data_IF_041049272425
#
_entry.id   IF_041049272425
#
_cell.length_a   1.000
_cell.length_b   1.000
_cell.length_c   1.000
_cell.angle_alpha   90.00
_cell.angle_beta   90.00
_cell.angle_gamma   90.00
#
_symmetry.space_group_name_H-M   'P 1'
#
loop_
_entity.id
_entity.type
_entity.pdbx_description
1 polymer ?
#
# COMPACT_ATOMS: atom_id res chain seq x y z
N UNK A 1 -2.17 13.62 -17.76
CA UNK A 1 -3.31 13.24 -17.29
C UNK A 1 -3.68 14.17 -15.72
N UNK A 2 -5.02 15.22 -16.38
CA UNK A 2 -5.26 16.10 -14.85
C UNK A 2 -6.28 14.98 -13.99
N UNK A 3 -6.18 14.63 -12.59
CA UNK A 3 -6.10 14.18 -11.37
C UNK A 3 -7.78 15.10 -11.05
N UNK A 4 -8.98 14.22 -11.09
CA UNK A 4 -9.19 15.67 -9.61
C UNK A 4 -9.46 15.48 -8.31
N UNK A 5 -10.12 16.31 -7.94
CA UNK A 5 -9.59 16.72 -6.37
C UNK A 5 -10.36 16.15 -5.72
N UNK A 6 -11.80 15.54 -6.00
CA UNK A 6 -12.87 15.17 -5.30
C UNK A 6 -13.22 13.64 -6.12
N UNK A 7 -14.79 12.96 -5.17
CA UNK A 7 -14.72 12.38 -5.89
C UNK A 7 -16.58 12.38 -6.37
N UNK A 8 -16.82 13.66 -6.77
CA UNK A 8 -18.23 13.36 -7.21
C UNK A 8 -18.52 12.90 -8.32
N UNK A 9 -19.55 12.34 -8.66
CA UNK A 9 -19.97 12.19 -10.08
C UNK A 9 -18.96 12.96 -11.55
N UNK A 10 -19.05 14.55 -11.71
CA UNK A 10 -18.60 15.13 -12.07
C UNK A 10 -17.17 15.07 -12.08
N UNK A 11 -16.42 14.56 -11.18
CA UNK A 11 -15.01 14.39 -11.12
C UNK A 11 -14.91 13.11 -11.71
N UNK A 12 -15.62 11.58 -11.60
CA UNK A 12 -15.35 10.58 -12.04
C UNK A 12 -15.78 10.78 -13.66
N UNK A 13 -16.39 11.59 -14.50
CA UNK A 13 -16.50 11.97 -15.60
C UNK A 13 -15.73 12.46 -16.11
N UNK A 14 -14.79 13.71 -15.36
CA UNK A 14 -13.72 14.18 -15.79
C UNK A 14 -12.19 13.57 -16.07
N UNK A 15 -12.09 12.42 -14.99
CA UNK A 15 -11.41 11.56 -15.12
C UNK A 15 -11.52 10.38 -16.19
N UNK A 16 -12.56 10.71 -16.62
CA UNK A 16 -12.98 8.89 -17.30
C UNK A 16 -12.63 9.90 -19.17
N UNK A 17 -12.78 10.66 -19.44
CA UNK A 17 -12.56 11.68 -20.52
C UNK A 17 -10.75 11.83 -20.28
N UNK A 18 -10.09 12.33 -19.31
CA UNK A 18 -8.94 11.91 -19.40
C UNK A 18 -8.38 10.94 -19.80
N UNK A 19 -8.80 9.78 -18.99
CA UNK A 19 -8.38 7.95 -19.28
C UNK A 19 -8.70 7.92 -20.54
N UNK A 20 -9.53 8.58 -21.06
CA UNK A 20 -9.44 8.05 -23.00
C UNK A 20 -8.87 8.57 -23.72
N UNK A 21 -8.41 10.34 -23.67
CA UNK A 21 -7.55 10.94 -24.09
C UNK A 21 -6.00 10.45 -24.30
N UNK A 22 -5.72 9.88 -22.54
CA UNK A 22 -4.18 9.28 -22.62
C UNK A 22 -4.62 8.08 -23.28
N UNK A 23 -5.28 7.04 -23.67
CA UNK A 23 -5.21 6.18 -24.24
C UNK A 23 -5.15 6.24 -25.64
N UNK A 24 -5.93 7.61 -26.31
CA UNK A 24 -5.32 7.71 -27.29
C UNK A 24 -4.24 8.34 -28.19
N UNK A 25 -3.66 9.15 -26.82
CA UNK A 25 -1.84 9.47 -26.68
C UNK A 25 -1.39 8.06 -26.87
N UNK A 26 -1.11 7.28 -26.20
CA UNK A 26 -0.90 5.88 -26.04
C UNK A 26 -0.66 5.45 -27.47
N UNK A 27 -2.08 5.07 -28.50
CA UNK A 27 -2.48 4.79 -29.53
C UNK A 27 -0.61 5.27 -30.11
N UNK A 28 -0.99 6.60 -30.27
CA UNK A 28 -0.49 7.86 -31.26
C UNK A 28 0.80 7.84 -31.36
N UNK A 29 1.22 7.68 -29.85
CA UNK A 29 3.06 7.70 -29.51
C UNK A 29 3.64 5.97 -30.28
N UNK A 30 2.58 5.06 -29.66
CA UNK A 30 3.13 3.86 -29.73
C UNK A 30 3.43 3.32 -31.43
N UNK A 31 2.09 4.05 -31.96
CA UNK A 31 1.74 3.37 -33.73
C UNK A 31 0.61 1.93 -33.18
N UNK A 32 0.49 1.29 -31.90
CA UNK A 32 -0.16 0.33 -31.35
C UNK A 32 -1.34 0.75 -31.37
N UNK A 33 -2.60 0.62 -32.04
CA UNK A 33 -3.90 0.68 -31.97
C UNK A 33 -4.58 -0.45 -30.79
N UNK A 34 -5.12 0.15 -29.92
CA UNK A 34 -5.62 -0.56 -28.64
C UNK A 34 -7.25 -1.43 -29.80
N UNK A 35 -7.19 -2.72 -29.20
CA UNK A 35 -7.95 -3.75 -29.69
C UNK A 35 -8.67 -4.12 -27.80
N UNK A 36 -9.71 -4.43 -27.94
CA UNK A 36 -10.30 -4.99 -27.11
C UNK A 36 -10.19 -6.05 -26.29
N UNK A 37 -9.35 -6.94 -27.59
CA UNK A 37 -8.68 -8.46 -27.40
C UNK A 37 -7.32 -7.88 -26.38
N UNK A 38 -5.99 -7.06 -26.58
CA UNK A 38 -4.99 -6.75 -25.84
C UNK A 38 -5.13 -5.69 -24.59
N UNK A 39 -6.41 -5.47 -24.61
CA UNK A 39 -7.17 -4.39 -23.16
C UNK A 39 -7.41 -5.49 -22.44
N UNK A 40 -8.18 -6.69 -22.90
CA UNK A 40 -8.62 -7.81 -21.75
C UNK A 40 -7.43 -8.14 -21.13
N UNK A 41 -6.72 -8.86 -21.96
CA UNK A 41 -5.41 -9.48 -21.22
C UNK A 41 -4.72 -8.65 -20.72
N UNK A 42 -4.24 -7.37 -20.87
CA UNK A 42 -3.32 -6.42 -20.48
C UNK A 42 -4.37 -6.40 -18.88
N UNK A 43 -5.67 -6.18 -19.21
CA UNK A 43 -6.58 -6.24 -17.21
C UNK A 43 -6.11 -7.05 -16.31
N UNK A 44 -6.59 -8.22 -17.22
CA UNK A 44 -5.88 -9.63 -16.52
C UNK A 44 -4.96 -9.94 -16.03
N UNK A 45 -3.73 -9.37 -16.79
CA UNK A 45 -2.04 -9.54 -16.58
C UNK A 45 -2.15 -8.39 -15.01
N UNK A 46 -2.47 -7.11 -15.35
CA UNK A 46 -2.10 -6.60 -14.07
C UNK A 46 -2.95 -6.71 -12.87
N UNK A 47 -4.06 -7.41 -12.91
CA UNK A 47 -4.93 -8.22 -12.29
C UNK A 47 -4.40 -8.99 -10.99
N UNK A 48 -3.92 -9.94 -12.13
CA UNK A 48 -2.81 -10.98 -11.72
C UNK A 48 -1.76 -10.88 -11.06
N UNK A 49 -1.05 -9.68 -10.84
CA UNK A 49 -0.23 -8.96 -10.17
C UNK A 49 -0.92 -8.49 -8.54
N UNK A 50 -1.36 -7.80 -8.84
CA UNK A 50 -2.47 -7.71 -7.83
C UNK A 50 -3.13 -8.56 -7.02
N UNK A 51 -3.84 -9.43 -7.15
CA UNK A 51 -4.08 -10.77 -6.54
C UNK A 51 -2.94 -11.15 -5.88
N UNK A 52 -1.91 -11.44 -6.58
CA UNK A 52 -0.18 -11.92 -5.96
C UNK A 52 0.14 -11.00 -4.72
N UNK A 53 0.45 -9.72 -4.65
CA UNK A 53 0.13 -9.04 -3.60
C UNK A 53 -0.67 -8.90 -2.98
N UNK A 54 -2.27 -9.17 -2.98
CA UNK A 54 -3.10 -8.99 -1.68
C UNK A 54 -2.71 -10.24 -1.05
N UNK A 55 -2.87 -11.93 -1.73
CA UNK A 55 -2.13 -12.76 -1.28
C UNK A 55 -0.95 -12.91 -0.36
N UNK A 56 -0.20 -12.17 -0.64
CA UNK A 56 1.29 -11.66 0.14
C UNK A 56 0.81 -10.97 1.10
N UNK A 57 0.10 -9.71 1.46
CA UNK A 57 -0.48 -8.98 2.36
C UNK A 57 -1.09 -9.58 3.02
N UNK A 58 -2.25 -10.33 2.93
CA UNK A 58 -3.28 -11.44 3.87
C UNK A 58 -2.08 -12.09 4.41
N UNK A 59 -1.20 -12.76 4.23
CA UNK A 59 -0.58 -13.77 5.24
C UNK A 59 0.18 -13.59 6.19
N UNK A 60 0.52 -11.83 6.17
CA UNK A 60 0.95 -11.13 7.16
C UNK A 60 -0.12 -10.99 8.63
N UNK A 61 -1.02 -11.40 8.08
CA UNK A 61 -2.49 -11.52 9.41
C UNK A 61 -1.68 -12.81 10.80
N UNK A 62 -0.91 -13.95 10.02
CA UNK A 62 -0.73 -14.81 10.96
C UNK A 62 0.45 -14.61 12.03
N UNK A 63 0.44 -14.90 13.10
CA UNK A 63 1.24 -14.95 14.13
C UNK A 63 1.80 -16.38 14.86
N UNK A 64 3.39 -16.51 14.93
CA UNK A 64 3.88 -15.15 14.51
C UNK A 64 4.03 -15.07 13.06
N UNK A 65 4.79 -13.64 12.65
CA UNK A 65 5.05 -13.39 11.16
C UNK A 65 5.74 -14.33 10.56
N UNK A 66 5.50 -14.51 9.61
CA UNK A 66 6.15 -15.34 8.23
C UNK A 66 7.18 -14.96 7.59
N UNK A 67 6.76 -13.94 7.39
CA UNK A 67 7.92 -13.11 6.51
C UNK A 67 7.87 -11.42 7.44
N UNK A 68 9.21 -10.71 7.39
CA UNK A 68 9.72 -9.59 7.80
C UNK A 68 9.24 -8.51 7.02
N UNK A 69 8.42 -7.30 7.27
CA UNK A 69 7.83 -6.35 6.54
C UNK A 69 9.16 -5.67 5.75
N UNK A 70 10.48 -5.47 6.25
CA UNK A 70 10.94 -4.69 4.95
C UNK A 70 11.17 -5.83 3.35
N UNK A 71 11.39 -6.69 3.88
CA UNK A 71 11.16 -7.91 2.86
C UNK A 71 10.01 -7.85 2.01
N UNK A 72 8.85 -7.65 2.67
CA UNK A 72 7.52 -7.07 2.06
C UNK A 72 7.66 -5.74 1.17
N UNK A 73 8.19 -4.93 1.69
CA UNK A 73 8.28 -3.58 1.08
C UNK A 73 9.35 -3.49 0.08
N UNK A 74 10.29 -4.24 -0.06
CA UNK A 74 11.06 -4.24 -1.05
C UNK A 74 10.12 -5.28 -2.44
N UNK A 75 9.50 -6.43 -2.25
CA UNK A 75 8.80 -6.91 -3.11
C UNK A 75 7.57 -5.79 -3.71
N UNK A 76 6.91 -5.02 -2.92
CA UNK A 76 6.08 -4.03 -3.12
C UNK A 76 6.76 -3.15 -3.82
N UNK A 77 8.07 -2.56 -3.81
CA UNK A 77 8.44 -1.84 -4.44
C UNK A 77 9.42 -2.31 -6.24
N UNK A 78 9.47 -3.61 -5.83
CA UNK A 78 10.32 -4.55 -7.14
C UNK A 78 8.70 -4.32 -8.04
N UNK A 79 7.37 -4.43 -7.43
CA UNK A 79 6.45 -4.25 -8.46
C UNK A 79 6.15 -3.12 -9.63
N UNK A 80 6.97 -2.12 -9.53
CA UNK A 80 7.27 -1.53 -10.57
C UNK A 80 7.78 -1.38 -11.37
N UNK A 81 9.12 -2.48 -11.56
CA UNK A 81 10.15 -2.02 -12.17
C UNK A 81 9.50 -3.78 -13.42
N UNK A 82 9.57 -4.57 -12.28
CA UNK A 82 9.58 -6.37 -12.62
C UNK A 82 8.59 -6.80 -13.64
N UNK A 83 8.66 -7.60 -14.67
CA UNK A 83 7.43 -8.23 -15.37
C UNK A 83 6.40 -8.40 -15.05
N UNK A 84 5.26 -8.04 -15.30
CA UNK A 84 4.24 -8.50 -14.42
C UNK A 84 4.12 -9.80 -14.38
N UNK A 85 3.99 -10.92 -15.31
CA UNK A 85 3.64 -12.51 -14.82
C UNK A 85 4.81 -12.96 -14.51
N UNK A 86 6.16 -12.83 -14.52
CA UNK A 86 6.95 -13.19 -14.12
C UNK A 86 7.16 -12.80 -12.68
N UNK A 87 7.12 -11.47 -12.22
CA UNK A 87 6.42 -10.73 -10.92
C UNK A 87 5.39 -11.65 -10.03
N UNK A 88 4.25 -11.95 -10.55
CA UNK A 88 3.34 -12.33 -9.75
C UNK A 88 3.61 -13.80 -9.91
N UNK A 89 4.17 -14.41 -10.27
CA UNK A 89 4.73 -15.93 -10.50
C UNK A 89 5.55 -16.21 -9.31
N UNK A 90 6.59 -15.46 -9.07
CA UNK A 90 7.73 -15.19 -8.17
C UNK A 90 7.23 -15.10 -6.91
N UNK A 91 6.29 -13.45 -6.91
CA UNK A 91 5.19 -13.43 -5.55
C UNK A 91 4.50 -14.71 -5.49
N UNK A 92 3.77 -15.43 -5.60
CA UNK A 92 2.88 -16.45 -5.55
C UNK A 92 3.98 -17.70 -5.20
N UNK A 93 5.13 -18.15 -5.59
CA UNK A 93 5.64 -18.99 -5.28
C UNK A 93 6.48 -18.65 -4.00
N UNK A 94 6.53 -17.51 -3.63
CA UNK A 94 6.67 -16.96 -1.80
C UNK A 94 5.49 -17.50 -0.84
N UNK A 95 4.42 -16.83 -1.68
CA UNK A 95 3.24 -17.28 -0.77
C UNK A 95 3.25 -18.37 -0.45
N UNK A 96 3.72 -19.43 -1.24
CA UNK A 96 3.56 -20.91 -1.36
C UNK A 96 4.57 -21.13 0.05
N UNK A 97 5.84 -20.80 0.22
CA UNK A 97 6.60 -20.87 0.98
C UNK A 97 6.19 -20.26 2.61
N UNK A 98 5.73 -19.52 2.34
CA UNK A 98 5.07 -18.69 3.49
C UNK A 98 3.72 -19.60 3.97
N UNK A 99 3.08 -19.59 3.33
CA UNK A 99 1.66 -20.48 3.42
C UNK A 99 2.39 -22.05 4.83
N UNK A 100 3.38 -22.53 4.18
CA UNK A 100 3.99 -23.82 4.57
C UNK A 100 4.99 -23.14 6.24
N UNK A 101 5.71 -21.72 5.91
CA UNK A 101 5.47 -21.38 7.58
C UNK A 101 4.49 -21.42 8.10
N UNK A 102 3.42 -20.87 7.61
CA UNK A 102 2.21 -20.22 8.88
C UNK A 102 2.11 -22.00 9.20
N UNK A 103 1.71 -23.08 8.66
CA UNK A 103 0.80 -23.96 8.59
C UNK A 103 2.03 -24.93 10.23
N UNK A 104 3.21 -24.51 9.90
CA UNK A 104 4.60 -25.49 10.99
C UNK A 104 4.68 -24.31 12.18
N UNK A 105 4.00 -23.56 12.06
CA UNK A 105 3.89 -22.11 13.09
C UNK A 105 5.47 -21.47 13.17
N UNK A 106 6.21 -21.56 11.84
CA UNK A 106 7.51 -20.90 11.91
C UNK A 106 6.94 -19.05 11.49
N UNK A 107 7.71 -18.36 12.63
CA UNK A 107 7.94 -16.85 11.71
C UNK A 107 8.98 -16.67 12.02
N UNK A 108 9.51 -14.99 11.85
CA UNK A 108 10.33 -14.61 11.73
C UNK A 108 10.51 -13.68 13.16
N UNK A 109 9.67 -13.62 13.59
CA UNK A 109 9.81 -13.08 14.77
C UNK A 109 9.13 -13.66 16.03
N UNK A 110 9.48 -13.57 17.75
CA UNK A 110 8.65 -14.10 18.37
C UNK A 110 7.11 -13.46 18.28
N UNK A 111 6.15 -14.65 18.64
CA UNK A 111 4.75 -14.64 18.83
C UNK A 111 4.02 -13.10 19.62
N UNK A 112 4.98 -13.15 20.73
CA UNK A 112 5.05 -11.62 21.45
C UNK A 112 5.53 -10.62 20.89
N UNK A 113 6.17 -10.26 19.35
CA UNK A 113 6.89 -8.92 19.35
C UNK A 113 5.75 -8.17 18.58
N UNK A 114 5.80 -6.78 18.89
CA UNK A 114 5.12 -6.09 18.96
C UNK A 114 4.90 -5.95 17.09
N UNK A 115 3.36 -5.84 16.48
CA UNK A 115 2.66 -5.84 15.58
C UNK A 115 2.49 -4.14 14.98
N UNK A 116 3.55 -3.97 14.17
CA UNK A 116 3.07 -2.58 13.26
C UNK A 116 2.33 -2.37 12.09
N UNK A 117 1.33 -1.81 11.80
CA UNK A 117 1.01 -1.08 10.92
C UNK A 117 1.54 0.18 10.18
N UNK A 118 1.95 0.31 9.22
CA UNK A 118 2.85 2.05 8.30
C UNK A 118 1.55 2.11 7.52
N UNK A 119 1.16 3.64 8.11
CA UNK A 119 0.85 4.57 7.19
C UNK A 119 1.03 5.73 7.00
N UNK A 120 0.49 6.33 5.44
CA UNK A 120 1.68 7.79 4.89
C UNK A 120 2.24 7.54 4.14
N UNK A 121 3.05 8.18 3.94
CA UNK A 121 3.52 8.10 2.24
C UNK A 121 4.11 6.89 1.30
N UNK A 122 4.38 6.61 0.35
CA UNK A 122 4.88 5.17 -0.52
C UNK A 122 6.39 5.80 -0.12
N UNK A 123 7.09 4.21 -0.11
CA UNK A 123 8.66 4.24 0.22
C UNK A 123 8.96 3.95 -0.83
N UNK A 124 9.88 4.50 -1.90
CA UNK A 124 10.43 4.10 -3.00
C UNK A 124 11.68 3.66 -2.73
N UNK A 125 12.14 2.48 -3.89
CA UNK A 125 13.30 1.55 -3.89
C UNK A 125 14.32 3.05 -3.52
N UNK A 126 15.59 3.22 -3.24
CA UNK A 126 15.86 1.74 -1.71
C UNK A 126 15.38 2.93 -0.50
N UNK A 127 14.06 3.65 -0.17
CA UNK A 127 13.74 4.25 1.01
C UNK A 127 13.49 3.00 2.08
N UNK A 128 14.19 2.11 3.10
CA UNK A 128 14.26 1.55 3.73
C UNK A 128 14.48 2.13 5.46
N UNK A 129 14.91 3.15 5.48
CA UNK A 129 15.20 3.71 7.14
C UNK A 129 14.24 3.19 7.89
N UNK A 130 12.72 3.78 7.47
CA UNK A 130 11.90 3.01 8.37
C UNK A 130 11.31 1.86 8.97
N UNK A 131 11.33 0.87 7.95
CA UNK A 131 11.05 -0.18 7.86
C UNK A 131 12.11 -1.20 8.91
N UNK A 132 13.48 -0.84 8.63
CA UNK A 132 14.79 -1.29 9.08
C UNK A 132 15.00 -1.21 10.76
N UNK A 133 14.35 0.40 10.96
CA UNK A 133 14.67 1.03 12.52
C UNK A 133 13.62 0.27 13.31
N UNK A 134 12.08 0.14 12.51
CA UNK A 134 11.07 -0.92 13.48
C UNK A 134 11.48 -2.04 13.73
N UNK A 135 12.06 -2.65 12.80
CA UNK A 135 12.23 -4.30 13.01
C UNK A 135 13.75 -4.57 13.55
N UNK A 136 14.39 -3.33 13.67
CA UNK A 136 15.96 -3.56 14.49
C UNK A 136 15.34 -3.16 16.05
N UNK A 137 14.42 -2.21 16.19
CA UNK A 137 13.78 -2.34 17.29
C UNK A 137 13.36 -3.58 17.98
N UNK A 138 13.02 -4.75 17.30
CA UNK A 138 12.02 -6.34 17.61
C UNK A 138 11.22 -5.90 17.70
N UNK A 139 10.00 -5.23 16.77
CA UNK A 139 9.04 -4.99 16.11
C UNK A 139 9.06 -5.98 14.76
N UNK A 140 7.58 -6.20 14.27
CA UNK A 140 7.52 -6.41 12.97
C UNK A 140 6.42 -5.48 12.19
N UNK A 141 6.83 -5.19 11.07
CA UNK A 141 6.01 -4.25 10.09
C UNK A 141 5.02 -5.25 9.64
N UNK A 142 4.00 -5.73 9.94
CA UNK A 142 2.77 -6.48 9.39
C UNK A 142 1.91 -5.79 8.06
N UNK A 143 1.72 -4.13 7.85
CA UNK A 143 1.42 -3.98 6.76
C UNK A 143 1.70 -2.60 6.76
N UNK A 144 0.92 -2.10 5.05
CA UNK A 144 1.53 -0.64 4.77
C UNK A 144 0.48 -0.23 4.15
N UNK A 145 -0.27 0.65 4.71
CA UNK A 145 -1.03 1.48 3.90
C UNK A 145 -0.85 2.42 3.22
N UNK A 146 -0.60 2.53 2.40
CA UNK A 146 0.46 3.24 1.20
C UNK A 146 0.64 3.27 0.38
N UNK A 147 1.06 3.94 -1.03
CA UNK A 147 1.40 3.64 -2.30
C UNK A 147 2.40 2.17 -2.90
N UNK A 148 2.96 2.18 -2.13
CA UNK A 148 3.85 1.08 -2.15
C UNK A 148 3.58 0.05 -1.06
N UNK A 149 2.42 -0.25 -1.15
CA UNK A 149 1.26 -1.25 -0.22
C UNK A 149 0.09 -1.54 -0.72
N UNK A 150 -0.89 -1.34 0.00
CA UNK A 150 -2.39 -1.77 0.07
C UNK A 150 -2.96 -1.09 -1.26
N UNK A 151 -2.39 0.28 -1.09
CA UNK A 151 -3.55 1.07 -1.81
C UNK A 151 -2.75 1.05 -3.58
N UNK A 152 -1.73 0.29 -3.79
CA UNK A 152 -1.24 0.03 -5.05
C UNK A 152 -2.15 -1.16 -5.67
N UNK A 153 -2.71 -2.61 -4.40
CA UNK A 153 -3.23 -3.66 -5.25
C UNK A 153 -4.52 -4.09 -4.67
N UNK A 154 -4.97 -3.29 -3.77
CA UNK A 154 -6.34 -3.72 -2.98
C UNK A 154 -7.30 -3.84 -4.27
N UNK A 155 -7.60 -2.37 -4.66
CA UNK A 155 -8.65 -2.33 -6.10
C UNK A 155 -8.40 -2.71 -7.07
N UNK A 156 -9.20 -4.14 -7.73
CA UNK A 156 -8.77 -4.64 -8.78
C UNK A 156 -9.83 -3.90 -9.90
N UNK A 157 -8.71 -3.97 -11.13
CA UNK A 157 -9.76 -3.29 -12.11
C UNK A 157 -11.24 -4.36 -12.87
N UNK A 158 -12.44 -4.12 -12.23
CA UNK A 158 -13.54 -5.09 -13.26
C UNK A 158 -13.72 -5.24 -14.86
N UNK A 159 -13.24 -6.78 -15.05
CA UNK A 159 -12.99 -7.18 -16.35
C UNK A 159 -14.23 -6.84 -17.25
N UNK A 160 -14.23 -6.47 -18.43
CA UNK A 160 -15.53 -6.20 -19.62
C UNK A 160 -15.03 -6.63 -20.86
N UNK A 161 -16.03 -6.87 -22.08
CA UNK A 161 -15.41 -7.36 -23.14
C UNK A 161 -15.69 -6.10 -24.06
N UNK A 162 -16.54 -4.89 -23.81
CA UNK A 162 -16.27 -4.21 -25.13
C UNK A 162 -15.05 -2.55 -24.48
N UNK A 163 -14.42 -2.46 -25.41
CA UNK A 163 -13.62 -1.12 -25.37
C UNK A 163 -13.77 -0.10 -24.23
N UNK A 164 -15.44 0.62 -24.57
CA UNK A 164 -15.68 1.78 -23.67
C UNK A 164 -16.02 1.01 -22.30
N UNK A 165 -16.33 -0.52 -21.87
CA UNK A 165 -16.46 -0.57 -20.95
C UNK A 165 -15.08 -0.87 -19.76
N UNK A 166 -13.93 -1.31 -20.31
CA UNK A 166 -12.94 -1.74 -20.34
C UNK A 166 -12.46 0.00 -19.91
N UNK A 167 -12.15 0.73 -20.60
CA UNK A 167 -11.91 2.14 -20.35
C UNK A 167 -12.18 2.69 -19.14
N UNK A 168 -13.81 2.47 -18.86
CA UNK A 168 -13.94 3.03 -18.00
C UNK A 168 -14.11 2.99 -16.69
N UNK A 169 -13.95 1.18 -16.75
CA UNK A 169 -13.26 0.35 -15.17
C UNK A 169 -11.94 0.71 -15.20
N UNK A 170 -10.89 0.81 -15.96
CA UNK A 170 -9.83 1.16 -15.79
C UNK A 170 -9.77 2.41 -15.73
N UNK A 171 -10.71 3.64 -15.79
CA UNK A 171 -10.73 5.12 -14.99
C UNK A 171 -11.77 4.77 -13.34
N UNK A 172 -12.50 3.65 -13.21
CA UNK A 172 -13.18 3.79 -11.65
C UNK A 172 -11.86 3.11 -11.01
N UNK A 173 -11.24 2.60 -11.33
CA UNK A 173 -10.25 1.61 -10.24
C UNK A 173 -9.09 2.54 -9.76
N UNK A 174 -8.58 3.71 -10.46
CA UNK A 174 -7.95 4.27 -9.72
C UNK A 174 -8.78 5.23 -8.80
N UNK A 175 -9.83 6.09 -8.91
CA UNK A 175 -10.82 6.66 -7.95
C UNK A 175 -10.78 6.03 -6.77
N UNK A 176 -11.09 4.41 -6.68
CA UNK A 176 -11.12 3.46 -5.42
C UNK A 176 -9.95 3.93 -4.33
N UNK A 177 -8.96 4.47 -4.51
CA UNK A 177 -7.63 4.98 -4.05
C UNK A 177 -8.05 5.89 -3.14
N UNK A 178 -8.01 5.99 -1.60
CA UNK A 178 -7.93 7.18 -1.27
C UNK A 178 -6.57 7.56 -0.46
N UNK A 179 -6.10 8.73 -1.69
CA UNK A 179 -5.09 9.55 -1.62
C UNK A 179 -5.31 10.81 -0.99
N UNK A 180 -4.52 11.41 -0.24
CA UNK A 180 -4.64 12.65 0.79
C UNK A 180 -4.90 13.88 -0.49
N UNK A 181 -4.49 13.52 -1.48
CA UNK A 181 -4.57 14.33 -2.64
C UNK A 181 -6.03 14.93 -2.59
N UNK A 182 -7.33 13.92 -2.13
CA UNK A 182 -8.81 13.92 -2.42
C UNK A 182 -9.36 14.55 -1.39
N UNK A 183 -10.26 15.16 -1.45
CA UNK A 183 -10.90 15.96 -0.19
C UNK A 183 -12.71 15.83 -0.54
N UNK A 184 -13.41 15.44 0.63
CA UNK A 184 -12.75 14.71 1.58
C UNK A 184 -12.04 13.34 1.64
N UNK A 185 -11.18 12.78 2.37
CA UNK A 185 -11.06 11.33 2.21
C UNK A 185 -10.82 10.42 3.41
N UNK A 186 -12.02 10.46 4.15
CA UNK A 186 -12.88 9.63 5.57
C UNK A 186 -12.28 7.96 4.69
N UNK A 187 -12.42 7.79 3.79
CA UNK A 187 -12.33 6.24 3.24
C UNK A 187 -11.00 5.64 3.30
N UNK A 188 -9.48 6.67 3.60
CA UNK A 188 -8.89 5.89 4.13
C UNK A 188 -8.47 5.48 5.71
N UNK A 189 -9.05 6.66 5.91
CA UNK A 189 -9.29 6.30 7.90
C UNK A 189 -9.84 4.94 8.01
N UNK A 190 -11.00 4.31 7.34
CA UNK A 190 -11.49 3.42 7.10
C UNK A 190 -10.70 1.91 7.01
N UNK A 191 -10.08 2.16 6.18
CA UNK A 191 -9.01 1.81 5.36
C UNK A 191 -7.76 1.25 6.50
N UNK A 192 -7.36 2.05 7.33
CA UNK A 192 -6.24 1.89 8.66
C UNK A 192 -6.67 1.48 9.50
N UNK A 193 -8.49 1.09 9.66
CA UNK A 193 -8.73 0.79 10.79
C UNK A 193 -9.56 -0.73 10.87
N UNK A 194 -9.41 -1.24 9.58
CA UNK A 194 -9.84 -2.24 8.82
C UNK A 194 -8.79 -2.88 9.03
N UNK A 195 -7.84 -2.27 8.19
CA UNK A 195 -5.74 -3.05 8.17
C UNK A 195 -5.53 -3.35 9.62
N UNK A 196 -6.01 -2.24 10.60
CA UNK A 196 -5.26 -2.73 11.94
C UNK A 196 -6.14 -3.82 12.52
N UNK A 197 -7.29 -3.96 12.31
CA UNK A 197 -7.88 -4.99 13.16
C UNK A 197 -7.51 -6.08 12.09
N UNK A 198 -7.51 -6.41 10.68
CA UNK A 198 -7.36 -7.59 9.89
C UNK A 198 -5.97 -8.00 10.20
N UNK A 199 -4.74 -7.14 10.23
CA UNK A 199 -3.43 -7.57 10.45
C UNK A 199 -3.04 -7.60 11.82
N UNK A 200 -3.93 -7.74 13.18
CA UNK A 200 -3.41 -7.32 14.54
C UNK A 200 -2.74 -7.18 14.76
N UNK A 201 -2.26 -5.62 14.31
CA UNK A 201 -1.11 -4.45 14.65
C UNK A 201 -2.14 -3.69 16.29
N UNK A 202 -0.51 -3.80 17.18
CA UNK A 202 -0.62 -3.47 18.16
C UNK A 202 -0.60 -1.56 18.32
N UNK A 203 0.33 -1.40 17.17
CA UNK A 203 0.31 0.15 16.74
C UNK A 203 0.29 1.05 15.48
N UNK A 204 -0.23 1.84 15.33
CA UNK A 204 -0.11 2.67 13.59
C UNK A 204 1.11 3.66 13.97
N UNK A 205 1.93 3.70 12.90
CA UNK A 205 2.96 4.77 12.39
C UNK A 205 2.93 5.16 11.22
N UNK A 206 2.25 6.63 11.46
CA UNK A 206 2.11 7.57 9.98
C UNK A 206 3.25 8.04 9.89
N UNK A 207 4.24 7.17 8.83
CA UNK A 207 5.41 7.79 8.23
C UNK A 207 5.23 8.95 7.15
N UNK A 208 5.35 10.39 7.16
CA UNK A 208 5.27 11.06 5.74
C UNK A 208 6.92 11.46 5.53
N UNK A 209 7.00 11.60 3.92
CA UNK A 209 7.82 12.25 3.79
C UNK A 209 8.09 13.84 4.05
N UNK A 210 9.05 14.59 4.35
CA UNK A 210 9.29 15.61 4.65
C UNK A 210 8.62 16.77 3.15
N UNK A 211 7.73 17.47 3.90
CA UNK A 211 6.94 18.20 3.26
C UNK A 211 5.88 17.98 2.17
N UNK A 212 5.64 16.32 2.01
CA UNK A 212 4.20 16.08 1.98
C UNK A 212 2.94 16.52 2.33
N UNK A 213 2.81 18.00 1.97
CA UNK A 213 1.45 18.56 2.50
C UNK A 213 0.01 18.02 2.97
N UNK A 214 -0.25 16.85 1.52
CA UNK A 214 -1.12 16.46 2.17
C UNK A 214 -1.65 15.26 2.90
N UNK A 215 -0.73 14.82 2.73
CA UNK A 215 -0.46 13.75 4.45
C UNK A 215 -0.15 14.77 5.82
N UNK A 216 0.49 15.14 5.66
CA UNK A 216 0.68 15.98 6.86
C UNK A 216 0.09 16.94 7.14
N UNK A 217 -0.99 17.51 6.55
CA UNK A 217 -2.47 17.82 6.88
C UNK A 217 -3.45 16.88 7.63
N UNK A 218 -3.27 15.49 6.60
CA UNK A 218 -4.39 14.51 6.52
C UNK A 218 -4.27 13.80 8.52
N UNK A 219 -2.76 13.99 8.72
CA UNK A 219 -2.21 13.33 9.55
C UNK A 219 -2.80 13.64 11.45
N UNK A 220 -3.02 14.71 11.10
CA UNK A 220 -3.75 15.09 12.21
C UNK A 220 -5.91 14.79 12.21
N UNK A 221 -6.22 14.77 11.51
CA UNK A 221 -7.36 13.86 11.53
C UNK A 221 -7.32 12.45 12.03
N UNK A 222 -5.86 11.75 11.00
CA UNK A 222 -5.91 10.40 11.47
C UNK A 222 -5.53 9.83 12.75
N UNK A 223 -5.03 10.82 13.42
CA UNK A 223 -4.17 10.73 14.78
C UNK A 223 -5.37 10.89 15.93
N UNK A 224 -6.40 12.21 15.48
CA UNK A 224 -7.41 12.34 16.58
C UNK A 224 -8.41 10.57 16.70
N UNK A 225 -8.91 10.14 15.19
CA UNK A 225 -9.67 9.23 15.39
C UNK A 225 -8.76 8.07 15.89
N UNK A 226 -7.66 7.77 15.47
CA UNK A 226 -6.62 6.51 16.14
C UNK A 226 -6.85 6.63 17.83
N UNK A 227 -6.65 7.89 18.29
CA UNK A 227 -6.73 8.48 19.31
C UNK A 227 -8.16 7.75 20.46
N UNK A 228 -9.05 8.52 19.78
CA UNK A 228 -10.97 8.14 20.25
C UNK A 228 -10.90 6.64 20.47
N UNK A 229 -9.87 5.63 19.58
CA UNK A 229 -10.58 4.13 19.59
C UNK A 229 -9.13 3.19 20.48
N UNK A 230 -8.56 4.31 20.79
CA UNK A 230 -7.55 3.91 21.84
C UNK A 230 -6.04 2.96 21.13
N UNK A 231 -6.37 3.26 19.95
CA UNK A 231 -5.07 2.93 19.00
C UNK A 231 -3.95 3.68 19.07
N UNK A 232 -2.81 3.15 20.03
CA UNK A 232 -1.12 3.15 20.28
C UNK A 232 -1.09 4.06 18.41
N UNK A 233 -0.73 5.28 18.69
CA UNK A 233 -0.16 6.35 17.52
C UNK A 233 1.32 6.50 17.28
N UNK A 234 1.83 6.44 16.35
CA UNK A 234 3.08 7.50 16.40
C UNK A 234 3.36 7.79 14.95
N UNK A 235 3.42 9.65 15.01
CA UNK A 235 3.70 10.45 13.78
C UNK A 235 4.83 10.73 13.47
N UNK A 236 6.03 10.01 12.25
CA UNK A 236 6.94 10.46 11.92
C UNK A 236 7.16 11.37 10.61
N UNK A 237 8.09 12.05 10.21
CA UNK A 237 8.25 12.80 9.41
C UNK A 237 10.15 12.99 9.35
N UNK A 238 10.47 12.25 7.95
CA UNK A 238 11.90 12.34 7.19
C UNK A 238 11.74 12.53 6.23
N UNK A 239 13.23 13.17 6.24
CA UNK A 239 13.70 12.42 4.57
C UNK A 239 14.42 11.50 4.09
N UNK A 240 15.65 10.92 2.58
CA UNK A 240 16.02 10.15 2.51
C UNK A 240 17.25 9.97 3.25
N UNK A 241 17.85 11.30 3.94
CA UNK A 241 18.99 10.96 4.91
C UNK A 241 18.99 10.28 6.00
N UNK A 242 20.55 10.20 6.36
CA UNK A 242 20.54 8.99 7.64
C UNK A 242 21.08 9.89 8.86
N UNK A 243 21.29 11.24 8.91
CA UNK A 243 21.09 12.20 10.13
C UNK A 243 20.48 12.48 11.39
N UNK A 244 18.73 11.43 10.57
CA UNK A 244 17.75 11.17 11.57
C UNK A 244 18.19 10.24 12.93
N UNK A 245 18.83 8.91 11.93
CA UNK A 245 18.24 7.82 12.43
C UNK A 245 18.04 7.72 13.59
N UNK A 246 18.91 7.82 14.15
CA UNK A 246 19.07 7.90 15.82
C UNK A 246 17.95 8.86 16.47
N UNK A 247 17.48 9.56 16.38
CA UNK A 247 16.14 10.36 16.64
C UNK A 247 15.22 9.60 16.45
N UNK A 248 14.85 8.86 15.49
CA UNK A 248 13.61 7.95 14.89
C UNK A 248 13.52 6.86 15.64
N UNK A 249 14.95 6.37 15.66
CA UNK A 249 15.02 5.00 16.76
C UNK A 249 14.31 4.88 18.02
N UNK A 250 14.85 6.21 18.83
CA UNK A 250 14.21 6.31 20.22
C UNK A 250 12.78 6.89 20.19
N UNK A 251 12.40 7.58 19.02
CA UNK A 251 10.73 7.16 19.69
C UNK A 251 10.11 5.97 18.83
N UNK A 252 10.50 5.63 18.15
CA UNK A 252 10.39 4.01 17.72
C UNK A 252 10.07 2.93 19.12
N UNK A 253 11.47 3.02 19.53
CA UNK A 253 11.62 2.40 20.92
C UNK A 253 10.71 2.87 21.80
N UNK A 254 10.39 4.11 22.38
CA UNK A 254 9.28 4.30 23.06
C UNK A 254 7.79 3.90 22.94
N UNK A 255 7.54 3.94 21.92
CA UNK A 255 6.25 3.45 21.30
C UNK A 255 6.26 1.75 21.54
N UNK A 256 7.13 1.11 21.24
CA UNK A 256 7.11 -0.08 21.21
C UNK A 256 7.41 -0.26 23.02
N UNK A 257 7.72 0.23 23.74
CA UNK A 257 7.68 -0.09 25.20
C UNK A 257 6.35 0.54 25.65
N UNK A 258 5.93 1.80 25.03
CA UNK A 258 4.38 1.61 25.45
C UNK A 258 3.26 0.57 25.09
N UNK A 259 3.25 -0.25 23.95
CA UNK A 259 1.97 -1.39 23.58
C UNK A 259 3.03 -2.66 24.08
N UNK A 260 3.65 -2.93 25.08
CA UNK A 260 4.63 -4.05 25.55
C UNK A 260 3.89 -3.75 27.16
N UNK A 261 3.43 -2.74 27.73
CA UNK A 261 3.34 -2.38 29.14
C UNK A 261 2.15 -2.89 29.08
#
# INVERSE_FOLDING_TARGET
MELPQKKADKDIRLWEEEVREFAAFIEKETGVTLTPKALKDSVQKINNKRRALQRLADLRKHNPSPIHGLDVLLINQLSFFDDPERFATQVNALCDELDERVNHGIGVTREDAPRILLTGTPQPLPNWKIHALIEQAGAVVVGEETCTGERYFKDLTQEADTMDEMLSNIAKRPMQVNCACFTPNTGRLEDIIRMKENLKADAVIDFNLQFCQPYGVESHSVSKELEKRGIPYLHLESDFSDEDQGQLLTRIEALLEMVQS
#
